data_IF_363383702021
#
_entry.id   IF_363383702021
#
_cell.length_a   1.000
_cell.length_b   1.000
_cell.length_c   1.000
_cell.angle_alpha   90.00
_cell.angle_beta   90.00
_cell.angle_gamma   90.00
#
_symmetry.space_group_name_H-M   'P 1'
#
loop_
_entity.id
_entity.type
_entity.pdbx_description
1 polymer ?
#
# COMPACT_ATOMS: atom_id res chain seq x y z
N UNK A 1 61.88 57.67 -0.01
CA UNK A 1 61.04 57.24 -0.85
C UNK A 1 60.52 55.58 -0.75
N UNK A 2 61.66 54.88 -0.87
CA UNK A 2 61.51 53.52 -1.54
C UNK A 2 60.33 52.79 -0.66
N UNK A 3 60.56 53.06 0.90
CA UNK A 3 59.82 52.26 1.69
C UNK A 3 58.26 52.60 2.10
N UNK A 4 58.20 53.72 2.21
CA UNK A 4 56.65 54.62 2.64
C UNK A 4 55.12 54.97 1.59
N UNK A 5 55.98 54.37 0.49
CA UNK A 5 55.15 54.43 -0.90
C UNK A 5 54.60 55.57 -1.64
N UNK A 6 54.12 55.98 -2.88
CA UNK A 6 53.78 56.92 -3.46
C UNK A 6 52.37 57.17 -3.67
N UNK A 7 51.94 58.77 -3.76
CA UNK A 7 50.52 58.95 -3.92
C UNK A 7 49.69 58.02 -4.75
N UNK A 8 48.81 57.39 -3.83
CA UNK A 8 47.91 56.43 -3.97
C UNK A 8 47.95 55.20 -3.76
N UNK A 9 49.26 55.13 -3.38
CA UNK A 9 49.72 53.49 -3.58
C UNK A 9 51.11 53.08 -2.30
N UNK A 10 50.22 52.92 -1.48
CA UNK A 10 51.10 52.43 0.06
C UNK A 10 51.07 51.20 0.38
N UNK A 11 51.83 50.53 1.04
CA UNK A 11 51.89 49.48 1.82
C UNK A 11 52.82 49.54 3.21
N UNK A 12 52.29 49.36 4.27
CA UNK A 12 53.18 49.35 5.41
C UNK A 12 53.41 47.67 6.23
N UNK A 13 54.72 47.86 5.59
CA UNK A 13 54.75 46.42 6.18
C UNK A 13 55.69 46.17 7.20
N UNK A 14 55.14 44.86 8.04
CA UNK A 14 56.14 44.33 9.21
C UNK A 14 57.38 43.36 8.65
N UNK A 15 56.44 43.16 7.77
CA UNK A 15 58.12 42.05 6.89
C UNK A 15 58.95 43.06 6.07
N UNK A 16 60.24 41.96 6.50
CA UNK A 16 61.78 42.43 5.48
C UNK A 16 61.57 42.16 3.89
N UNK A 17 60.29 41.41 3.70
CA UNK A 17 60.61 40.51 2.37
C UNK A 17 59.06 41.21 1.82
N UNK A 18 59.92 41.50 0.40
CA UNK A 18 59.11 42.63 -0.81
C UNK A 18 58.33 41.47 -1.71
N UNK A 19 56.82 42.05 -2.58
CA UNK A 19 56.50 41.72 -3.71
C UNK A 19 57.43 40.72 -4.72
N UNK A 20 56.84 39.67 -5.37
CA UNK A 20 57.78 39.08 -5.99
C UNK A 20 57.02 38.80 -7.24
N UNK A 21 56.95 39.41 -8.35
CA UNK A 21 56.13 39.49 -9.50
C UNK A 21 57.24 38.83 -10.50
N UNK A 22 57.22 37.77 -10.44
CA UNK A 22 57.99 36.73 -11.69
C UNK A 22 57.86 36.28 -12.75
N UNK A 23 56.18 36.31 -13.23
CA UNK A 23 55.64 35.72 -14.27
C UNK A 23 55.31 36.98 -15.60
N UNK A 24 55.27 36.66 -17.12
CA UNK A 24 54.94 37.44 -17.62
C UNK A 24 53.58 38.63 -17.72
N UNK A 25 53.31 39.41 -17.57
CA UNK A 25 52.53 40.68 -16.87
C UNK A 25 51.93 40.20 -15.88
N UNK A 26 52.73 39.74 -15.30
CA UNK A 26 52.04 39.58 -13.57
C UNK A 26 52.23 41.03 -12.81
N UNK A 27 51.17 40.89 -12.03
CA UNK A 27 51.48 42.05 -10.62
C UNK A 27 50.76 41.03 -9.25
N UNK A 28 52.02 41.81 -8.03
CA UNK A 28 52.23 41.34 -6.66
C UNK A 28 52.44 42.70 -6.25
N UNK A 29 51.36 42.95 -4.96
CA UNK A 29 51.10 43.98 -4.39
C UNK A 29 51.15 43.28 -2.65
N UNK A 30 51.85 44.35 -2.08
CA UNK A 30 51.93 43.34 -0.56
C UNK A 30 53.14 42.85 -0.07
N UNK A 31 53.41 42.68 1.25
CA UNK A 31 54.48 41.77 1.55
C UNK A 31 54.25 40.75 1.40
N UNK A 32 55.53 40.25 0.77
CA UNK A 32 55.71 38.44 0.62
C UNK A 32 54.82 37.82 -0.78
N UNK A 33 54.18 39.07 -1.24
CA UNK A 33 53.03 38.45 -1.95
C UNK A 33 53.94 37.90 -3.69
N UNK A 34 53.02 36.95 -4.17
CA UNK A 34 53.81 36.38 -5.07
C UNK A 34 53.17 36.11 -6.49
N UNK A 35 53.29 36.90 -7.34
CA UNK A 35 52.53 36.18 -8.76
C UNK A 35 53.47 35.78 -9.61
N UNK A 36 53.79 34.29 -9.91
CA UNK A 36 54.83 33.67 -10.55
C UNK A 36 54.62 33.00 -11.81
N UNK A 37 53.06 33.04 -12.46
CA UNK A 37 52.50 32.99 -13.97
C UNK A 37 52.21 33.94 -14.55
N UNK A 38 52.02 33.62 -15.52
CA UNK A 38 51.37 34.41 -16.63
C UNK A 38 50.50 35.47 -16.64
N UNK A 39 50.30 36.37 -16.50
CA UNK A 39 49.02 37.34 -15.96
C UNK A 39 48.72 37.66 -14.96
N UNK A 40 49.18 36.78 -13.84
CA UNK A 40 48.92 36.40 -12.69
C UNK A 40 48.48 37.82 -11.59
N UNK A 41 47.83 37.83 -10.48
CA UNK A 41 47.82 38.97 -9.52
C UNK A 41 47.87 38.34 -8.33
N UNK A 42 48.71 39.00 -7.34
CA UNK A 42 48.36 38.63 -6.21
C UNK A 42 48.23 39.83 -5.36
N UNK A 43 47.62 40.08 -3.94
CA UNK A 43 47.50 41.40 -3.20
C UNK A 43 46.94 40.93 -2.17
N UNK A 44 47.55 41.70 -1.18
CA UNK A 44 48.06 40.88 0.18
C UNK A 44 49.19 40.52 0.60
N UNK A 45 49.23 40.31 1.68
CA UNK A 45 50.64 40.02 2.74
C UNK A 45 50.18 38.23 2.64
N UNK A 46 51.60 37.90 1.69
CA UNK A 46 51.84 36.32 1.61
C UNK A 46 50.48 35.90 0.42
N UNK A 47 49.76 36.95 -0.28
CA UNK A 47 48.83 36.02 -1.52
C UNK A 47 50.06 35.65 -2.41
N UNK A 48 49.21 34.54 -2.89
CA UNK A 48 50.32 33.71 -4.00
C UNK A 48 49.02 32.69 -4.59
N UNK A 49 49.48 33.81 -5.95
CA UNK A 49 49.20 33.50 -7.29
C UNK A 49 50.15 32.67 -8.01
N UNK A 50 50.06 31.31 -8.03
CA UNK A 50 51.26 30.20 -8.66
C UNK A 50 50.61 29.66 -9.50
N UNK A 51 49.30 29.99 -9.92
CA UNK A 51 48.70 28.74 -11.41
C UNK A 51 49.63 29.39 -12.96
N UNK A 52 49.27 28.39 -13.49
CA UNK A 52 50.55 28.25 -14.68
C UNK A 52 49.95 29.86 -15.72
N UNK A 53 49.22 30.15 -15.93
CA UNK A 53 48.12 31.17 -16.12
C UNK A 53 47.02 32.36 -15.38
N UNK A 54 46.79 33.19 -15.26
CA UNK A 54 45.55 34.04 -14.99
C UNK A 54 44.74 33.40 -13.51
N UNK A 55 45.83 33.22 -12.62
CA UNK A 55 45.02 33.13 -11.32
C UNK A 55 45.27 34.67 -10.88
N UNK A 56 44.40 34.44 -9.69
CA UNK A 56 44.33 35.51 -8.94
C UNK A 56 44.16 35.22 -7.05
N UNK A 57 45.03 35.87 -6.26
CA UNK A 57 44.55 35.94 -5.24
C UNK A 57 44.73 37.14 -4.22
N UNK A 58 44.10 37.21 -3.80
CA UNK A 58 43.75 38.58 -2.75
C UNK A 58 42.83 38.21 -1.25
N UNK A 59 44.24 38.68 -0.42
CA UNK A 59 43.92 38.98 0.86
C UNK A 59 45.20 37.84 1.71
N UNK A 60 45.29 38.42 2.85
CA UNK A 60 46.46 37.51 4.20
C UNK A 60 46.44 35.87 3.98
N UNK A 61 47.64 35.57 3.51
CA UNK A 61 47.93 34.22 3.35
C UNK A 61 46.98 33.02 2.02
N UNK A 62 46.71 33.58 1.24
CA UNK A 62 45.58 33.05 0.03
C UNK A 62 46.51 32.77 -0.89
N UNK A 63 45.91 31.48 -1.31
CA UNK A 63 46.59 30.38 -2.49
C UNK A 63 46.07 30.28 -3.87
N UNK A 64 45.78 30.79 -4.55
CA UNK A 64 45.75 30.24 -5.67
C UNK A 64 46.35 29.81 -6.88
N UNK A 65 46.28 28.36 -7.18
CA UNK A 65 47.62 27.93 -7.41
C UNK A 65 47.37 26.79 -9.19
N UNK A 66 45.90 27.14 -9.00
CA UNK A 66 45.37 25.93 -10.40
C UNK A 66 45.29 27.15 -11.63
N UNK A 67 45.90 26.77 -12.77
CA UNK A 67 45.80 27.73 -14.00
C UNK A 67 44.01 28.55 -14.14
N UNK A 68 43.91 29.71 -13.91
CA UNK A 68 42.51 30.30 -14.03
C UNK A 68 41.72 30.26 -12.61
N UNK A 69 42.63 29.72 -11.13
CA UNK A 69 41.96 29.64 -10.02
C UNK A 69 41.82 31.41 -9.39
N UNK A 70 40.82 31.04 -8.50
CA UNK A 70 40.67 32.79 -8.34
C UNK A 70 40.43 32.29 -6.45
N UNK A 71 40.91 33.12 -5.83
CA UNK A 71 41.19 32.82 -4.26
C UNK A 71 40.84 34.57 -3.56
N UNK A 72 40.08 34.62 -2.55
CA UNK A 72 39.14 35.95 -2.29
C UNK A 72 39.15 35.66 -0.72
N UNK A 73 39.94 36.23 0.27
CA UNK A 73 39.86 36.25 1.03
C UNK A 73 40.51 34.93 2.41
N UNK A 74 41.01 35.68 3.52
CA UNK A 74 42.23 35.62 4.28
C UNK A 74 42.16 33.67 5.02
N UNK A 75 43.62 33.15 3.95
CA UNK A 75 43.73 32.14 3.84
C UNK A 75 43.16 30.94 3.14
N UNK A 76 42.69 31.94 2.01
CA UNK A 76 41.92 30.31 0.89
C UNK A 76 42.19 30.08 0.08
N UNK A 77 42.24 29.01 -0.43
CA UNK A 77 42.62 27.73 -1.17
C UNK A 77 42.10 27.95 -2.98
N UNK A 78 42.43 28.08 -3.79
CA UNK A 78 41.99 27.47 -4.95
C UNK A 78 43.16 26.73 -5.79
N UNK A 79 43.36 25.53 -6.06
CA UNK A 79 43.82 24.49 -5.72
C UNK A 79 44.64 23.93 -7.35
N UNK A 80 43.19 23.91 -7.91
CA UNK A 80 42.81 23.29 -9.18
C UNK A 80 42.60 24.37 -10.52
N UNK A 81 42.65 24.04 -11.42
CA UNK A 81 42.18 24.40 -13.07
C UNK A 81 40.32 24.89 -12.56
N UNK A 82 40.87 26.14 -13.07
CA UNK A 82 39.24 26.87 -12.45
C UNK A 82 38.66 26.78 -11.45
N UNK A 83 39.50 26.73 -10.45
CA UNK A 83 39.03 26.64 -8.82
C UNK A 83 38.41 27.94 -8.39
N UNK A 84 37.49 27.73 -7.87
CA UNK A 84 37.50 29.40 -6.98
C UNK A 84 36.91 29.27 -5.62
N UNK A 85 37.48 29.90 -4.72
CA UNK A 85 37.12 30.25 -3.31
C UNK A 85 37.03 31.43 -2.84
N UNK A 86 36.23 31.48 -2.22
CA UNK A 86 35.13 33.07 -1.85
C UNK A 86 34.95 32.86 0.13
N UNK A 87 35.74 33.39 0.57
CA UNK A 87 35.57 33.63 1.98
C UNK A 87 36.43 33.05 2.75
N UNK A 88 36.68 33.26 4.20
CA UNK A 88 37.94 33.64 4.90
C UNK A 88 38.02 31.37 4.94
N UNK A 89 39.40 31.06 4.91
CA UNK A 89 39.46 29.48 4.89
C UNK A 89 38.77 28.85 3.92
N UNK A 90 37.86 29.65 2.79
CA UNK A 90 37.82 28.84 1.58
C UNK A 90 37.93 27.76 0.39
N UNK A 91 38.11 26.62 0.45
CA UNK A 91 38.67 26.16 -0.13
C UNK A 91 38.37 24.92 -1.31
N UNK A 92 38.79 25.34 -2.52
CA UNK A 92 38.10 24.42 -4.17
C UNK A 92 39.84 23.75 -4.17
N UNK A 93 39.41 22.74 -4.57
CA UNK A 93 40.58 21.66 -4.50
C UNK A 93 40.29 20.39 -5.95
N UNK A 94 39.16 20.91 -6.30
CA UNK A 94 39.09 20.24 -7.59
C UNK A 94 39.04 21.22 -8.68
N UNK A 95 38.90 20.56 -10.17
CA UNK A 95 38.45 21.12 -11.19
C UNK A 95 37.38 21.91 -11.44
N UNK A 96 37.31 23.25 -11.61
CA UNK A 96 36.08 24.02 -12.16
C UNK A 96 34.80 23.73 -11.13
N UNK A 97 35.65 23.54 -9.28
CA UNK A 97 35.05 23.61 -7.86
C UNK A 97 34.88 24.87 -7.64
N UNK A 98 33.63 25.64 -7.05
CA UNK A 98 33.68 26.68 -6.33
C UNK A 98 33.02 26.40 -4.86
N UNK A 99 34.32 26.97 -3.70
CA UNK A 99 33.75 26.91 -2.81
C UNK A 99 33.21 28.85 -2.07
N UNK A 100 32.02 28.84 -1.44
CA UNK A 100 31.75 30.25 -1.43
C UNK A 100 30.81 30.27 -0.08
N UNK A 101 31.95 31.16 1.06
CA UNK A 101 31.92 31.01 2.82
C UNK A 101 33.19 30.79 3.21
N UNK A 102 32.95 31.38 4.61
CA UNK A 102 33.66 30.55 5.23
C UNK A 102 33.85 29.17 5.70
N UNK A 103 35.17 28.76 5.63
CA UNK A 103 35.30 27.39 5.93
C UNK A 103 34.52 26.67 4.74
N UNK A 104 34.20 27.09 3.63
CA UNK A 104 33.76 26.33 2.84
C UNK A 104 34.66 25.22 1.99
N UNK A 105 33.98 23.94 1.89
CA UNK A 105 35.33 23.21 0.95
C UNK A 105 34.68 22.50 -0.25
N UNK A 106 35.18 23.13 -1.49
CA UNK A 106 34.52 22.12 -2.86
C UNK A 106 35.89 20.96 -3.32
N UNK A 107 35.81 19.86 -2.97
CA UNK A 107 37.22 18.59 -2.99
C UNK A 107 36.22 17.98 -4.32
N UNK A 108 35.25 17.50 -4.95
CA UNK A 108 34.54 17.50 -6.28
C UNK A 108 34.66 18.33 -7.39
N UNK A 109 34.91 17.81 -8.04
CA UNK A 109 35.39 18.51 -9.64
C UNK A 109 34.20 18.97 -10.06
N UNK A 110 33.36 20.23 -10.51
CA UNK A 110 32.59 21.26 -11.03
C UNK A 110 31.26 21.15 -9.83
N UNK A 111 31.90 20.55 -9.19
CA UNK A 111 31.16 20.70 -7.77
C UNK A 111 30.63 22.54 -7.08
N UNK A 112 30.11 22.70 -6.25
CA UNK A 112 29.88 24.12 -5.81
C UNK A 112 29.41 23.38 -4.26
N UNK A 113 29.92 24.14 -3.23
CA UNK A 113 30.00 24.33 -1.41
C UNK A 113 29.49 25.93 -1.11
N UNK A 114 28.12 25.38 -1.01
CA UNK A 114 27.30 26.97 -0.94
C UNK A 114 27.39 27.24 0.84
N UNK A 115 27.81 28.22 1.02
CA UNK A 115 27.42 29.17 2.59
C UNK A 115 28.66 28.31 3.25
N UNK A 116 28.61 29.12 4.40
CA UNK A 116 29.93 28.66 5.31
C UNK A 116 29.90 27.26 6.23
N UNK A 117 30.52 26.60 6.21
CA UNK A 117 31.24 25.28 6.43
C UNK A 117 30.82 24.16 5.76
N UNK A 118 30.30 24.38 4.28
CA UNK A 118 29.36 23.70 3.37
C UNK A 118 30.52 22.81 2.73
N UNK A 119 30.17 21.44 2.60
CA UNK A 119 31.30 20.54 2.61
C UNK A 119 30.93 20.10 0.38
N UNK A 120 31.18 19.91 -0.28
CA UNK A 120 31.01 19.25 -1.83
C UNK A 120 32.41 18.74 -2.02
N UNK A 121 32.17 17.33 -1.31
CA UNK A 121 32.94 15.99 -1.97
C UNK A 121 33.15 15.16 -3.29
N UNK A 122 31.98 15.39 -3.63
CA UNK A 122 31.40 14.50 -4.94
C UNK A 122 31.20 15.26 -6.31
N UNK A 123 31.87 15.07 -7.43
CA UNK A 123 31.77 15.66 -8.69
C UNK A 123 30.28 16.01 -8.71
N UNK A 124 30.06 17.49 -9.93
CA UNK A 124 28.66 17.87 -10.47
C UNK A 124 27.42 17.95 -9.13
N UNK A 125 27.91 18.17 -8.02
CA UNK A 125 27.19 17.99 -7.00
C UNK A 125 27.16 19.99 -6.82
N UNK A 126 25.89 20.41 -5.95
CA UNK A 126 25.93 21.89 -4.92
C UNK A 126 25.47 21.16 -3.92
N UNK A 127 26.16 21.23 -2.73
CA UNK A 127 26.23 21.04 -1.61
C UNK A 127 25.87 22.68 -0.94
N UNK A 128 24.45 22.42 -0.21
CA UNK A 128 24.02 23.36 1.01
C UNK A 128 24.77 23.42 2.28
N UNK A 129 25.52 22.97 2.72
CA UNK A 129 25.85 22.19 3.61
C UNK A 129 26.48 21.24 4.01
N UNK A 130 27.10 20.06 5.22
CA UNK A 130 27.53 19.00 5.39
C UNK A 130 26.80 18.07 5.99
N UNK A 131 27.44 17.12 6.78
CA UNK A 131 26.84 15.85 7.27
C UNK A 131 26.59 16.58 9.35
N UNK A 132 27.04 17.64 9.70
CA UNK A 132 26.66 18.02 10.92
C UNK A 132 26.02 19.11 10.53
N UNK A 133 25.50 20.05 9.61
CA UNK A 133 25.03 21.07 9.20
C UNK A 133 24.14 21.11 8.19
N UNK A 134 22.94 21.08 8.23
CA UNK A 134 21.48 21.18 7.20
C UNK A 134 21.21 22.17 7.08
N UNK A 135 20.73 22.80 5.67
CA UNK A 135 20.12 23.70 5.93
C UNK A 135 18.90 23.92 4.95
N UNK A 136 17.81 24.62 4.60
CA UNK A 136 16.59 24.72 4.32
C UNK A 136 16.92 25.98 3.35
N UNK A 137 16.07 25.24 2.22
CA UNK A 137 16.13 25.53 1.05
C UNK A 137 14.83 26.10 1.06
N UNK A 138 14.55 27.91 1.10
CA UNK A 138 13.30 28.44 1.08
C UNK A 138 12.82 29.04 -0.20
N UNK A 139 11.82 30.24 -0.44
CA UNK A 139 11.13 30.05 -1.08
C UNK A 139 11.21 29.66 -2.83
N UNK A 140 11.31 28.40 -2.63
CA UNK A 140 10.97 27.14 -3.67
C UNK A 140 10.07 27.23 -4.63
N UNK A 141 9.79 28.28 -6.23
CA UNK A 141 8.52 27.76 -6.66
C UNK A 141 7.97 26.46 -6.67
N UNK A 142 6.86 25.45 -7.04
CA UNK A 142 6.64 24.21 -7.61
C UNK A 142 7.08 24.12 -8.26
N UNK A 143 8.25 23.11 -8.80
CA UNK A 143 8.16 22.59 -10.08
C UNK A 143 7.83 21.92 -10.92
N UNK A 144 7.72 22.15 -12.21
CA UNK A 144 7.51 21.54 -13.32
C UNK A 144 7.17 20.13 -13.38
N UNK A 145 6.49 19.31 -12.37
CA UNK A 145 6.94 17.57 -12.00
C UNK A 145 6.19 17.29 -13.87
N UNK A 146 6.94 16.37 -14.20
CA UNK A 146 6.97 15.40 -15.44
C UNK A 146 7.73 14.30 -15.21
N UNK A 147 7.65 13.45 -16.39
CA UNK A 147 8.54 12.02 -15.91
C UNK A 147 10.16 12.56 -16.67
N UNK A 148 10.25 13.80 -17.08
CA UNK A 148 11.73 13.86 -17.40
C UNK A 148 11.96 15.26 -16.98
N UNK A 149 11.68 15.77 -15.57
CA UNK A 149 11.29 16.56 -14.83
C UNK A 149 13.00 17.18 -13.98
N UNK A 150 13.39 17.61 -13.98
CA UNK A 150 14.65 17.89 -13.25
C UNK A 150 14.88 18.88 -12.36
N UNK A 151 13.31 19.61 -11.95
CA UNK A 151 13.28 20.69 -11.20
C UNK A 151 13.13 20.12 -9.32
N UNK A 152 13.74 20.74 -8.61
CA UNK A 152 13.81 20.51 -7.39
C UNK A 152 11.78 20.45 -7.03
N UNK A 153 11.59 19.62 -6.06
CA UNK A 153 10.13 19.44 -5.49
C UNK A 153 9.93 20.54 -4.34
N UNK A 154 9.00 21.41 -4.25
CA UNK A 154 8.58 22.25 -2.78
C UNK A 154 7.55 20.98 -2.02
N UNK A 155 7.11 21.94 -0.68
CA UNK A 155 6.62 20.88 0.40
C UNK A 155 4.89 20.82 -0.23
N UNK A 156 4.45 21.71 -1.00
CA UNK A 156 3.14 22.05 -1.18
C UNK A 156 2.99 21.30 -2.43
N UNK A 157 3.63 20.77 -3.26
CA UNK A 157 3.71 19.10 -4.53
C UNK A 157 3.81 18.01 -3.68
N UNK A 158 4.42 18.16 -2.29
CA UNK A 158 4.52 16.21 -1.46
C UNK A 158 3.40 16.72 -0.60
N UNK A 159 3.01 17.77 -0.47
CA UNK A 159 1.85 17.29 0.70
C UNK A 159 0.48 17.61 0.12
N UNK A 160 0.67 17.58 -1.14
CA UNK A 160 -0.68 17.14 -2.29
C UNK A 160 -0.62 15.92 -2.64
N UNK A 161 0.50 15.27 -2.30
CA UNK A 161 0.84 13.76 -2.92
C UNK A 161 0.25 13.07 -1.42
N UNK A 162 0.46 13.24 0.03
CA UNK A 162 0.70 13.17 0.87
C UNK A 162 -1.06 12.85 1.26
N UNK A 163 -1.86 14.31 1.20
CA UNK A 163 -3.31 13.98 0.99
C UNK A 163 -3.62 13.07 0.51
N UNK A 164 -3.47 12.92 -0.56
CA UNK A 164 -3.90 11.46 -1.63
C UNK A 164 -3.62 9.98 -1.00
N UNK A 165 -2.40 9.50 -0.50
CA UNK A 165 -1.94 8.55 0.23
C UNK A 165 -2.82 8.67 1.29
N UNK A 166 -3.40 9.46 2.23
CA UNK A 166 -3.61 9.59 3.53
C UNK A 166 -5.28 9.32 3.35
N UNK A 167 -5.91 10.26 2.26
CA UNK A 167 -7.15 9.49 1.92
C UNK A 167 -7.26 7.81 1.57
N UNK A 168 -6.65 7.64 0.79
CA UNK A 168 -6.32 6.25 0.91
C UNK A 168 -7.21 5.09 1.99
N UNK A 169 -5.66 5.36 2.82
CA UNK A 169 -5.50 4.74 4.02
C UNK A 169 -6.77 4.90 5.33
N UNK A 170 -7.57 6.26 5.15
CA UNK A 170 -8.30 6.39 5.89
C UNK A 170 -9.64 5.92 5.55
N UNK A 171 -10.18 5.64 4.26
CA UNK A 171 -10.83 5.13 3.28
C UNK A 171 -11.75 5.86 3.06
N UNK A 172 -11.37 7.20 3.39
CA UNK A 172 -12.40 8.61 3.17
C UNK A 172 -12.26 8.88 1.25
N UNK A 173 -11.34 8.40 0.79
CA UNK A 173 -11.77 8.35 -1.09
C UNK A 173 -10.62 7.42 -1.56
N UNK A 174 -11.27 5.84 -0.83
CA UNK A 174 -10.81 4.77 -1.18
C UNK A 174 -10.73 3.86 -2.29
N UNK A 175 -10.17 2.95 -3.08
CA UNK A 175 -10.02 2.95 -4.66
C UNK A 175 -11.45 2.58 -4.93
N UNK A 176 -12.01 3.39 -6.38
CA UNK A 176 -12.85 3.50 -6.91
C UNK A 176 -14.35 2.26 -6.76
N UNK A 177 -13.59 1.12 -6.37
CA UNK A 177 -14.91 -0.18 -6.13
C UNK A 177 -14.93 -0.15 -4.99
N UNK A 178 -14.02 0.16 -4.05
CA UNK A 178 -14.08 -0.21 -2.58
C UNK A 178 -14.49 0.99 -1.49
N UNK A 179 -15.35 0.88 -0.98
CA UNK A 179 -15.99 1.61 -0.22
C UNK A 179 -16.50 1.46 0.69
N UNK A 180 -15.73 1.57 2.12
CA UNK A 180 -16.33 1.17 3.64
C UNK A 180 -16.77 2.50 4.31
N UNK A 181 -17.86 2.98 4.40
CA UNK A 181 -18.27 3.77 5.58
C UNK A 181 -18.71 3.14 6.84
N UNK A 182 -17.65 3.08 8.10
CA UNK A 182 -17.78 2.80 9.41
C UNK A 182 -16.59 3.64 10.07
N UNK A 183 -16.96 3.86 11.47
CA UNK A 183 -16.45 3.86 12.52
C UNK A 183 -15.64 2.48 13.75
N UNK A 184 -16.27 1.27 12.87
CA UNK A 184 -16.21 0.20 13.71
C UNK A 184 -14.38 -0.41 13.65
N UNK A 185 -14.06 -1.10 14.43
CA UNK A 185 -12.54 -1.83 14.44
C UNK A 185 -12.18 -2.07 13.05
N UNK A 186 -10.93 -2.44 12.75
CA UNK A 186 -10.25 -3.10 11.37
C UNK A 186 -10.61 -4.73 10.99
N UNK A 187 -11.30 -4.58 9.92
CA UNK A 187 -10.86 -5.97 9.54
C UNK A 187 -10.00 -7.17 9.97
N UNK A 188 -9.49 -8.25 9.92
CA UNK A 188 -8.29 -8.99 10.25
C UNK A 188 -8.68 -10.36 9.48
N UNK A 189 -7.62 -10.59 8.17
CA UNK A 189 -7.44 -11.27 7.31
C UNK A 189 -6.25 -12.16 8.08
N UNK A 190 -6.48 -13.27 9.55
CA UNK A 190 -5.40 -13.73 9.73
C UNK A 190 -5.06 -15.21 9.31
N UNK A 191 -5.92 -15.95 8.45
CA UNK A 191 -5.68 -16.57 7.71
C UNK A 191 -4.58 -16.58 6.35
N UNK A 192 -4.19 -17.79 6.16
CA UNK A 192 -3.17 -17.51 4.67
C UNK A 192 -4.31 -17.36 3.64
N UNK A 193 -3.47 -16.72 2.44
CA UNK A 193 -4.34 -16.72 1.48
C UNK A 193 -6.21 -15.72 1.83
N UNK A 194 -6.11 -15.25 2.58
CA UNK A 194 -7.85 -15.00 3.73
C UNK A 194 -8.29 -13.54 3.00
N UNK A 195 -9.71 -13.61 2.94
CA UNK A 195 -10.25 -12.19 2.68
C UNK A 195 -10.84 -12.03 3.92
N UNK A 196 -10.75 -10.84 4.50
CA UNK A 196 -11.56 -10.49 5.71
C UNK A 196 -11.78 -8.78 4.68
N UNK A 197 -13.40 -8.44 4.68
CA UNK A 197 -13.91 -7.16 4.34
C UNK A 197 -14.85 -6.72 5.24
N UNK A 198 -14.88 -5.48 5.99
CA UNK A 198 -16.00 -4.98 6.86
C UNK A 198 -15.51 -4.80 8.23
N UNK A 199 -16.10 -4.19 9.43
CA UNK A 199 -15.76 -3.65 10.42
C UNK A 199 -15.89 -4.80 11.36
N UNK A 200 -14.55 -5.98 11.94
CA UNK A 200 -14.22 -6.39 12.70
C UNK A 200 -14.89 -7.71 11.82
N UNK A 201 -14.68 -7.94 10.59
CA UNK A 201 -14.93 -9.33 10.26
C UNK A 201 -13.33 -9.96 10.23
N UNK A 202 -13.41 -11.27 10.54
CA UNK A 202 -12.65 -12.16 11.01
C UNK A 202 -12.08 -13.38 9.82
N UNK A 203 -11.33 -13.66 9.12
CA UNK A 203 -11.22 -14.01 8.17
C UNK A 203 -10.02 -15.57 9.38
N UNK A 204 -9.90 -16.25 9.93
CA UNK A 204 -9.23 -16.81 10.56
C UNK A 204 -8.13 -18.09 10.14
N UNK A 205 -9.67 -18.59 9.44
CA UNK A 205 -8.99 -19.70 8.58
C UNK A 205 -8.38 -20.44 7.04
N UNK A 206 -7.30 -21.04 7.09
CA UNK A 206 -6.55 -20.95 5.27
C UNK A 206 -8.05 -20.77 4.00
N UNK A 207 -7.81 -19.79 3.44
CA UNK A 207 -8.44 -19.52 1.88
C UNK A 207 -9.65 -19.15 2.48
N UNK A 208 -9.71 -18.52 3.85
CA UNK A 208 -11.44 -18.76 4.44
C UNK A 208 -11.66 -17.24 4.08
N UNK A 209 -13.03 -16.72 3.80
CA UNK A 209 -13.54 -15.46 2.95
C UNK A 209 -14.96 -14.73 4.22
N UNK A 210 -14.49 -13.62 5.10
CA UNK A 210 -15.21 -13.61 5.78
C UNK A 210 -15.78 -11.56 5.70
N UNK A 211 -16.86 -11.89 5.10
CA UNK A 211 -17.61 -10.30 4.23
C UNK A 211 -18.39 -9.77 5.06
N UNK A 212 -18.69 -8.56 5.57
CA UNK A 212 -19.62 -7.93 6.45
C UNK A 212 -18.99 -7.65 7.70
N UNK A 213 -19.65 -6.38 8.64
CA UNK A 213 -19.85 -6.30 10.08
C UNK A 213 -19.60 -7.58 10.76
N UNK A 214 -18.60 -7.85 11.55
CA UNK A 214 -18.60 -9.16 12.51
C UNK A 214 -18.64 -10.49 11.39
N UNK A 215 -18.56 -10.39 10.45
CA UNK A 215 -18.90 -12.15 9.83
C UNK A 215 -17.61 -12.69 10.24
N UNK A 216 -17.75 -13.91 10.64
CA UNK A 216 -16.51 -14.68 11.21
C UNK A 216 -16.36 -16.03 10.47
N UNK A 217 -14.89 -16.45 10.15
CA UNK A 217 -14.41 -17.44 9.76
C UNK A 217 -13.40 -17.77 10.43
N UNK A 218 -13.60 -18.52 11.45
CA UNK A 218 -12.58 -18.41 12.67
C UNK A 218 -11.42 -19.31 12.39
N UNK A 219 -11.75 -20.51 12.02
CA UNK A 219 -10.26 -21.49 11.88
C UNK A 219 -10.79 -22.83 10.74
N UNK A 220 -11.43 -22.82 10.29
CA UNK A 220 -11.98 -23.74 9.26
C UNK A 220 -11.18 -23.35 7.54
N UNK A 221 -10.55 -24.25 7.29
CA UNK A 221 -10.05 -24.29 5.93
C UNK A 221 -11.14 -23.76 4.71
N UNK A 222 -10.96 -22.71 3.70
CA UNK A 222 -11.72 -22.47 3.00
C UNK A 222 -13.30 -22.10 3.26
N UNK A 223 -13.82 -21.91 4.57
CA UNK A 223 -15.03 -21.53 5.27
C UNK A 223 -14.61 -19.94 4.68
N UNK A 224 -16.04 -19.70 4.40
CA UNK A 224 -17.00 -18.30 4.02
C UNK A 224 -18.31 -18.25 4.18
N UNK A 225 -18.24 -16.38 4.97
CA UNK A 225 -19.13 -16.24 6.06
C UNK A 225 -19.21 -14.70 4.98
N UNK A 226 -20.82 -14.65 5.03
CA UNK A 226 -20.80 -13.27 3.88
C UNK A 226 -21.89 -12.78 4.45
N UNK A 227 -21.99 -11.56 5.10
CA UNK A 227 -23.13 -11.11 5.59
C UNK A 227 -22.82 -10.07 6.92
N UNK A 228 -23.49 -9.57 7.14
CA UNK A 228 -23.01 -8.87 8.75
C UNK A 228 -23.68 -9.83 10.10
N UNK A 229 -22.57 -10.34 10.79
CA UNK A 229 -22.92 -10.99 11.91
C UNK A 229 -22.76 -12.80 11.16
N UNK A 230 -22.42 -13.06 9.97
CA UNK A 230 -22.50 -14.49 9.39
C UNK A 230 -21.35 -15.23 10.17
N UNK A 231 -21.51 -16.53 10.44
CA UNK A 231 -20.12 -17.32 10.75
C UNK A 231 -20.41 -18.77 10.12
N UNK A 232 -19.11 -19.12 9.37
CA UNK A 232 -18.81 -20.40 8.98
C UNK A 232 -17.67 -20.88 9.70
N UNK A 233 -17.84 -21.78 11.06
CA UNK A 233 -17.29 -21.72 11.47
C UNK A 233 -15.97 -23.12 11.94
N UNK A 234 -16.38 -23.90 10.79
CA UNK A 234 -16.01 -25.44 10.25
C UNK A 234 -15.12 -25.73 8.71
N UNK A 235 -14.53 -26.48 8.38
CA UNK A 235 -13.72 -26.30 7.38
C UNK A 235 -14.99 -26.63 5.77
N UNK A 236 -14.86 -25.80 5.14
CA UNK A 236 -15.40 -25.60 3.48
C UNK A 236 -17.32 -25.19 4.31
N UNK A 237 -17.28 -24.65 5.58
CA UNK A 237 -18.58 -24.07 5.65
C UNK A 237 -18.77 -22.80 4.55
N UNK A 238 -20.32 -22.77 4.27
CA UNK A 238 -20.56 -21.64 3.54
C UNK A 238 -22.16 -20.81 4.99
N UNK A 239 -21.66 -20.05 4.99
CA UNK A 239 -22.67 -18.73 5.89
C UNK A 239 -22.58 -17.87 4.65
N UNK A 240 -23.97 -17.28 4.11
CA UNK A 240 -23.86 -16.19 3.40
C UNK A 240 -25.67 -15.95 3.80
N UNK A 241 -25.48 -14.53 3.98
CA UNK A 241 -26.81 -14.09 5.28
C UNK A 241 -26.51 -13.32 6.04
N UNK A 242 -27.01 -12.23 6.47
CA UNK A 242 -27.00 -11.87 7.64
C UNK A 242 -27.28 -12.61 9.00
N UNK A 243 -26.73 -12.89 10.06
CA UNK A 243 -26.17 -14.33 11.16
C UNK A 243 -26.70 -15.76 10.40
N UNK A 244 -26.02 -15.80 9.24
CA UNK A 244 -26.03 -16.70 8.63
C UNK A 244 -25.33 -17.72 9.50
N UNK A 245 -25.03 -19.40 10.04
CA UNK A 245 -24.85 -20.26 10.54
C UNK A 245 -24.56 -21.08 9.86
N UNK A 246 -23.18 -21.84 9.98
CA UNK A 246 -22.63 -22.72 9.45
C UNK A 246 -21.38 -23.59 9.92
N UNK A 247 -21.92 -24.66 10.55
CA UNK A 247 -21.11 -25.08 12.00
C UNK A 247 -20.55 -26.11 12.04
N UNK A 248 -20.81 -26.86 10.77
CA UNK A 248 -20.15 -28.18 10.36
C UNK A 248 -19.41 -28.82 9.30
N UNK A 249 -18.44 -29.31 8.80
CA UNK A 249 -18.21 -29.47 7.25
C UNK A 249 -18.33 -29.17 6.08
N UNK A 250 -18.79 -28.54 5.57
CA UNK A 250 -19.33 -28.55 4.06
C UNK A 250 -20.90 -28.29 4.34
N UNK A 251 -20.84 -27.62 5.21
CA UNK A 251 -22.49 -27.20 5.79
C UNK A 251 -22.79 -25.69 5.07
N UNK A 252 -23.80 -25.55 4.57
CA UNK A 252 -24.11 -24.47 3.16
C UNK A 252 -25.59 -23.90 4.28
N UNK A 253 -24.99 -22.54 5.06
CA UNK A 253 -26.40 -21.30 5.34
C UNK A 253 -26.47 -20.58 4.41
N UNK A 254 -27.67 -20.03 3.49
CA UNK A 254 -27.96 -19.67 2.87
C UNK A 254 -28.98 -18.68 2.85
N UNK A 255 -28.78 -17.24 3.52
CA UNK A 255 -29.87 -16.85 3.91
C UNK A 255 -29.93 -15.68 5.15
N UNK A 256 -31.17 -15.08 5.50
CA UNK A 256 -31.07 -14.32 6.78
C UNK A 256 -31.40 -14.93 7.92
N UNK A 257 -30.60 -15.50 8.82
CA UNK A 257 -30.64 -16.43 9.99
C UNK A 257 -31.05 -17.93 9.84
N UNK A 258 -30.31 -18.08 8.63
CA UNK A 258 -30.05 -19.66 7.75
C UNK A 258 -29.35 -20.39 8.91
N UNK A 259 -29.57 -21.27 9.25
CA UNK A 259 -29.29 -22.83 10.27
C UNK A 259 -28.74 -23.69 9.84
N UNK A 260 -27.25 -23.61 9.16
CA UNK A 260 -27.06 -25.38 8.56
C UNK A 260 -25.82 -25.79 9.76
N UNK A 261 -26.27 -27.23 11.13
CA UNK A 261 -25.67 -27.44 11.91
C UNK A 261 -25.49 -28.95 12.09
N UNK A 262 -26.07 -29.56 11.01
CA UNK A 262 -26.02 -30.92 10.48
C UNK A 262 -24.44 -31.50 11.38
N UNK A 263 -24.59 -32.47 12.30
CA UNK A 263 -23.72 -33.50 12.81
C UNK A 263 -23.49 -34.16 11.90
N UNK A 264 -22.40 -34.49 11.01
CA UNK A 264 -22.29 -35.21 10.03
C UNK A 264 -21.49 -35.09 8.64
N UNK A 265 -21.05 -33.73 8.31
CA UNK A 265 -21.17 -32.97 7.07
C UNK A 265 -22.28 -32.47 6.63
N UNK A 266 -22.06 -31.76 5.95
CA UNK A 266 -23.10 -31.40 4.80
C UNK A 266 -24.55 -31.15 5.11
N UNK A 267 -24.80 -30.43 6.10
CA UNK A 267 -26.46 -29.87 5.91
C UNK A 267 -26.42 -28.68 5.44
N UNK A 268 -27.51 -28.78 4.33
CA UNK A 268 -28.26 -27.60 3.47
C UNK A 268 -29.52 -26.90 3.75
N UNK A 269 -28.95 -25.44 4.56
CA UNK A 269 -30.43 -24.50 4.84
C UNK A 269 -30.32 -23.60 3.71
N UNK A 270 -31.49 -23.33 3.25
CA UNK A 270 -31.16 -22.46 2.02
C UNK A 270 -32.74 -21.66 2.12
N UNK A 271 -33.27 -20.25 2.58
CA UNK A 271 -33.76 -19.80 2.80
C UNK A 271 -33.70 -18.75 4.03
N UNK A 272 -35.02 -17.82 4.57
CA UNK A 272 -34.17 -16.84 5.93
C UNK A 272 -35.23 -18.34 6.89
N UNK A 273 -34.25 -17.94 7.90
CA UNK A 273 -35.16 -19.23 9.08
C UNK A 273 -34.69 -20.47 8.29
N UNK A 274 -34.26 -20.87 7.25
CA UNK A 274 -34.01 -22.50 7.06
C UNK A 274 -33.14 -22.95 7.93
N UNK A 275 -33.77 -24.10 8.67
CA UNK A 275 -33.10 -24.87 9.83
C UNK A 275 -32.67 -26.52 9.04
N UNK A 276 -31.41 -26.63 9.18
CA UNK A 276 -31.34 -28.06 8.43
C UNK A 276 -29.87 -28.61 10.18
N UNK A 277 -30.78 -29.34 10.87
CA UNK A 277 -29.79 -29.68 12.61
C UNK A 277 -29.26 -31.00 12.59
N UNK A 278 -29.59 -31.74 11.96
CA UNK A 278 -28.92 -32.94 11.47
C UNK A 278 -28.16 -33.48 10.09
N UNK A 279 -27.64 -34.27 10.60
CA UNK A 279 -26.25 -35.29 9.51
C UNK A 279 -27.26 -34.72 8.35
N UNK A 280 -26.83 -34.66 6.67
CA UNK A 280 -26.74 -35.18 5.42
C UNK A 280 -28.19 -34.40 5.61
N UNK A 281 -29.01 -33.01 6.34
CA UNK A 281 -30.24 -32.94 5.82
C UNK A 281 -30.77 -31.43 5.20
N UNK A 282 -31.47 -31.52 4.70
CA UNK A 282 -31.99 -29.93 3.71
C UNK A 282 -32.84 -29.98 3.90
N UNK A 283 -33.13 -28.68 4.49
CA UNK A 283 -34.05 -27.41 4.43
C UNK A 283 -33.74 -26.20 3.64
N UNK A 284 -34.92 -26.74 2.46
CA UNK A 284 -35.16 -25.67 0.86
C UNK A 284 -35.97 -24.97 1.06
N UNK A 285 -36.33 -23.69 1.42
CA UNK A 285 -37.78 -22.77 1.65
C UNK A 285 -37.16 -21.53 3.13
N UNK A 286 -37.69 -20.68 2.61
CA UNK A 286 -38.04 -19.91 4.32
C UNK A 286 -38.83 -20.67 5.24
N UNK A 287 -38.07 -20.59 6.46
CA UNK A 287 -38.68 -21.57 7.69
C UNK A 287 -38.76 -23.01 7.37
N UNK A 288 -38.56 -23.36 6.60
CA UNK A 288 -38.44 -24.99 6.44
C UNK A 288 -37.45 -25.08 7.29
N UNK A 289 -37.83 -26.65 7.65
CA UNK A 289 -36.49 -27.41 9.08
C UNK A 289 -36.95 -28.68 9.08
N UNK A 290 -35.74 -29.36 8.72
CA UNK A 290 -35.15 -30.81 8.97
C UNK A 290 -34.02 -30.84 9.80
N UNK A 291 -34.89 -31.98 10.72
CA UNK A 291 -34.07 -31.88 12.28
C UNK A 291 -34.41 -33.51 12.64
N UNK A 292 -34.23 -34.35 11.04
CA UNK A 292 -34.16 -35.87 11.24
C UNK A 292 -32.47 -36.14 10.57
N UNK A 293 -31.96 -36.93 11.08
CA UNK A 293 -30.87 -37.95 9.70
C UNK A 293 -30.85 -38.22 8.29
N UNK A 294 -31.10 -37.36 7.35
CA UNK A 294 -31.00 -37.75 5.86
C UNK A 294 -32.33 -36.84 5.45
N UNK A 295 -32.97 -36.33 6.61
CA UNK A 295 -33.77 -35.55 6.03
C UNK A 295 -33.89 -34.00 4.89
N UNK A 296 -35.09 -34.46 4.21
CA UNK A 296 -35.33 -33.22 3.18
C UNK A 296 -36.95 -32.13 3.54
N UNK A 297 -36.41 -31.15 4.29
CA UNK A 297 -37.81 -30.17 4.60
C UNK A 297 -37.88 -29.32 2.93
N UNK A 298 -38.60 -29.75 2.10
CA UNK A 298 -39.02 -28.88 0.68
C UNK A 298 -39.79 -27.93 0.54
N UNK A 299 -39.97 -26.59 0.94
CA UNK A 299 -40.50 -25.68 0.52
C UNK A 299 -40.66 -24.74 2.25
N UNK A 300 -41.08 -23.65 1.89
CA UNK A 300 -41.55 -22.41 2.86
C UNK A 300 -42.59 -23.33 4.14
N UNK A 301 -41.69 -23.15 5.62
CA UNK A 301 -42.51 -23.51 6.41
C UNK A 301 -42.49 -24.80 6.60
N UNK A 302 -42.08 -26.01 5.46
CA UNK A 302 -42.09 -27.48 5.37
C UNK A 302 -41.55 -27.98 6.91
N UNK A 303 -41.71 -29.11 7.32
CA UNK A 303 -41.01 -29.83 8.81
C UNK A 303 -41.05 -31.17 7.91
N UNK A 304 -39.66 -31.68 8.23
CA UNK A 304 -38.82 -33.13 8.47
C UNK A 304 -38.78 -33.60 9.67
N UNK A 305 -39.46 -34.05 10.18
CA UNK A 305 -38.85 -35.12 11.61
C UNK A 305 -38.35 -36.05 11.53
N UNK A 306 -38.82 -36.77 10.08
CA UNK A 306 -38.30 -38.32 9.70
C UNK A 306 -37.37 -38.37 9.09
N UNK A 307 -36.82 -39.63 9.88
CA UNK A 307 -35.04 -40.01 8.66
C UNK A 307 -35.61 -40.37 7.66
N UNK A 308 -34.58 -40.10 6.81
CA UNK A 308 -34.57 -40.40 5.49
C UNK A 308 -35.71 -39.82 4.95
N UNK A 309 -36.24 -39.15 4.85
CA UNK A 309 -37.73 -38.70 4.31
C UNK A 309 -37.72 -37.13 3.58
N UNK A 310 -38.72 -37.28 2.59
CA UNK A 310 -38.95 -36.00 2.06
C UNK A 310 -40.06 -35.44 2.37
N UNK A 311 -40.32 -34.04 3.18
CA UNK A 311 -41.59 -33.47 3.58
C UNK A 311 -41.79 -32.50 3.17
N UNK A 312 -42.53 -32.53 2.37
CA UNK A 312 -43.19 -31.01 1.02
C UNK A 312 -44.08 -30.42 1.55
N UNK A 313 -44.39 -30.75 3.35
CA UNK A 313 -45.83 -29.63 3.85
C UNK A 313 -44.92 -29.70 5.64
N UNK A 314 -45.78 -29.51 6.25
CA UNK A 314 -45.92 -29.52 7.89
C UNK A 314 -47.35 -30.17 7.59
N UNK A 315 -47.71 -30.85 9.09
CA UNK A 315 -49.06 -31.27 9.61
C UNK A 315 -50.34 -30.34 9.72
N UNK A 316 -50.22 -28.94 9.49
CA UNK A 316 -51.10 -28.20 9.31
C UNK A 316 -51.11 -27.31 7.99
N UNK A 317 -49.71 -27.56 7.12
CA UNK A 317 -49.25 -27.00 5.48
C UNK A 317 -49.41 -28.38 4.98
N UNK A 318 -50.33 -28.90 4.41
CA UNK A 318 -49.82 -30.20 3.43
C UNK A 318 -49.97 -29.67 1.94
N UNK A 319 -49.00 -30.42 1.23
CA UNK A 319 -49.31 -30.06 -0.10
C UNK A 319 -49.90 -31.14 -1.06
N UNK A 320 -50.02 -30.76 -2.04
CA UNK A 320 -49.89 -31.20 -3.45
C UNK A 320 -48.98 -31.86 -3.98
N UNK A 321 -48.75 -32.82 -4.82
CA UNK A 321 -47.21 -33.22 -5.19
C UNK A 321 -48.15 -33.20 -6.41
N UNK A 322 -48.17 -32.28 -7.52
CA UNK A 322 -48.45 -32.11 -8.82
C UNK A 322 -47.53 -32.94 -10.05
N UNK A 323 -48.35 -33.05 -11.18
CA UNK A 323 -47.30 -33.62 -12.20
C UNK A 323 -46.28 -34.81 -12.30
N UNK A 324 -46.95 -36.00 -11.01
CA UNK A 324 -46.61 -37.01 -11.25
C UNK A 324 -46.97 -38.34 -12.06
N UNK A 325 -46.29 -38.36 -13.35
CA UNK A 325 -46.12 -39.56 -13.45
C UNK A 325 -46.77 -41.09 -13.42
N UNK A 326 -46.95 -41.87 -13.95
CA UNK A 326 -47.38 -43.07 -13.56
C UNK A 326 -45.82 -44.19 -12.86
N UNK A 327 -46.41 -44.36 -11.76
CA UNK A 327 -45.08 -45.36 -11.10
C UNK A 327 -44.84 -46.40 -11.91
N UNK A 328 -43.48 -47.07 -12.73
CA UNK A 328 -43.26 -48.50 -13.09
C UNK A 328 -42.00 -49.39 -12.64
N UNK A 329 -41.78 -48.68 -11.52
CA UNK A 329 -41.07 -49.18 -10.68
C UNK A 329 -41.75 -49.56 -8.77
N UNK A 330 -41.37 -50.55 -8.51
CA UNK A 330 -41.92 -50.70 -7.06
C UNK A 330 -41.73 -49.69 -6.01
N UNK A 331 -40.53 -49.22 -5.99
CA UNK A 331 -40.61 -47.54 -5.35
C UNK A 331 -41.24 -46.22 -5.60
N UNK A 332 -41.62 -46.02 -6.85
CA UNK A 332 -42.26 -44.90 -7.33
C UNK A 332 -43.49 -44.86 -6.68
N UNK A 333 -43.84 -43.59 -6.82
CA UNK A 333 -44.76 -42.87 -6.10
C UNK A 333 -45.87 -43.28 -7.11
N UNK A 334 -46.93 -43.60 -6.59
CA UNK A 334 -48.19 -44.27 -7.59
C UNK A 334 -49.24 -42.69 -7.45
N UNK A 335 -49.71 -42.33 -8.72
CA UNK A 335 -50.40 -41.50 -8.95
C UNK A 335 -51.86 -41.47 -8.93
N UNK A 336 -52.69 -40.30 -9.00
CA UNK A 336 -54.24 -40.78 -8.95
C UNK A 336 -55.05 -41.19 -9.89
N UNK A 337 -54.16 -41.49 -11.21
CA UNK A 337 -54.36 -41.97 -12.64
C UNK A 337 -54.45 -43.69 -11.92
N UNK A 338 -53.54 -44.06 -11.82
CA UNK A 338 -52.96 -45.30 -11.44
C UNK A 338 -54.18 -45.85 -9.97
N UNK A 339 -54.64 -45.28 -9.02
CA UNK A 339 -55.04 -45.58 -8.04
C UNK A 339 -57.02 -45.35 -8.60
N UNK A 340 -57.31 -44.63 -9.77
CA UNK A 340 -58.30 -44.78 -9.63
C UNK A 340 -58.39 -45.72 -10.93
N UNK A 341 -57.93 -46.04 -11.77
CA UNK A 341 -57.24 -47.78 -12.39
C UNK A 341 -57.75 -49.11 -11.67
N UNK A 342 -56.90 -48.88 -10.28
CA UNK A 342 -57.10 -50.27 -9.72
C UNK A 342 -58.83 -49.82 -8.71
N UNK A 343 -59.42 -48.80 -8.99
CA UNK A 343 -60.56 -49.23 -7.92
C UNK A 343 -61.70 -49.70 -8.89
N UNK A 344 -61.75 -48.91 -10.12
CA UNK A 344 -62.44 -49.37 -11.47
C UNK A 344 -62.52 -51.05 -11.46
N UNK A 345 -60.93 -51.96 -11.35
CA UNK A 345 -60.89 -52.93 -11.40
C UNK A 345 -61.69 -53.50 -10.10
N UNK A 346 -62.22 -53.10 -9.15
CA UNK A 346 -62.23 -53.15 -7.84
C UNK A 346 -63.73 -53.29 -7.70
N UNK A 347 -64.12 -52.58 -8.38
CA UNK A 347 -66.18 -51.85 -8.98
C UNK A 347 -66.36 -53.37 -9.36
N UNK A 348 -65.17 -53.38 -10.71
CA UNK A 348 -65.78 -54.73 -11.62
C UNK A 348 -66.16 -56.17 -10.83
N UNK A 349 -64.98 -56.91 -9.89
CA UNK A 349 -64.32 -57.66 -9.53
C UNK A 349 -66.16 -57.43 -7.87
N UNK A 350 -66.40 -57.02 -7.57
CA UNK A 350 -67.40 -56.80 -6.71
C UNK A 350 -68.62 -56.86 -7.22
N UNK A 351 -69.20 -56.30 -8.25
CA UNK A 351 -70.31 -56.52 -9.34
C UNK A 351 -70.04 -58.29 -9.83
N UNK A 352 -68.91 -58.82 -9.95
CA UNK A 352 -69.38 -59.84 -10.90
C UNK A 352 -68.89 -61.39 -9.02
N UNK A 353 -68.78 -60.67 -7.91
CA UNK A 353 -68.84 -61.14 -6.72
C UNK A 353 -70.42 -61.58 -6.62
N UNK A 354 -71.11 -60.72 -6.53
CA UNK A 354 -72.32 -60.31 -6.52
C UNK A 354 -73.50 -61.05 -7.00
N UNK A 355 -72.85 -61.39 -8.41
CA UNK A 355 -73.57 -61.91 -9.46
C UNK A 355 -73.19 -63.54 -9.48
N UNK A 356 -72.31 -64.08 -8.45
CA UNK A 356 -72.13 -65.41 -8.27
C UNK A 356 -72.88 -66.02 -6.63
N UNK A 357 -73.05 -64.83 -5.84
CA UNK A 357 -73.46 -64.93 -4.82
C UNK A 357 -75.43 -64.82 -4.98
N UNK A 358 -76.00 -64.43 -6.00
CA UNK A 358 -77.17 -64.75 -6.32
C UNK A 358 -77.52 -66.02 -6.77
N UNK A 359 -76.77 -67.13 -7.58
CA UNK A 359 -76.48 -68.26 -8.39
C UNK A 359 -76.33 -69.33 -7.46
N UNK A 360 -75.83 -69.22 -6.05
CA UNK A 360 -75.97 -70.60 -5.17
C UNK A 360 -77.23 -70.65 -4.30
#
# INVERSE_FOLDING_TARGET
MAQEGIKYFRVNPGWSEDANASGADSVAVGPVAVASGVENMAFGVMARATGEHNSIAIGGVVQASGTRALAIGGHSVAAAHAAQAFGVDASANAESALALGYHASAAGARSVALGAHSTADADDVVSVGNANTRRIIVNVAPGAVSETSTDAVNGSQLDATAKRVTALEDGTRGPKYLHVNSAGRDSVAAGTESIAFGPGAGAGGPNSIAIGRGALAPGGESAMAIGSGAAATADSAQAIGGRAHASSTGDVAVGVSARASGEGNAALAVGSNASATSGNTVALGSAASATATGSVALGAGSTCDRAQAVSVGAPDLPRQIVNVAAGTEANDAVNLGQLNALLEQLAGLQTRLAALEGRG
#
